data_IF_252622205988
#
_entry.id   IF_252622205988
#
_cell.length_a   1.000
_cell.length_b   1.000
_cell.length_c   1.000
_cell.angle_alpha   90.00
_cell.angle_beta   90.00
_cell.angle_gamma   90.00
#
_symmetry.space_group_name_H-M   'P 1'
#
loop_
_entity.id
_entity.type
_entity.pdbx_description
1 polymer ?
#
# COMPACT_ATOMS: atom_id res chain seq x y z
N UNK A 1 3.87 -32.22 7.12
CA UNK A 1 4.38 -30.79 7.08
C UNK A 1 3.95 -30.27 5.80
N UNK A 2 3.21 -28.65 5.68
CA UNK A 2 2.84 -28.90 4.73
C UNK A 2 3.93 -28.33 3.72
N UNK A 3 4.67 -28.66 2.58
CA UNK A 3 5.73 -28.22 1.43
C UNK A 3 5.27 -26.88 1.22
N UNK A 4 3.82 -26.82 0.47
CA UNK A 4 3.43 -25.81 0.38
C UNK A 4 3.82 -24.14 1.19
N UNK A 5 3.19 -24.33 2.09
CA UNK A 5 3.70 -23.08 3.26
C UNK A 5 4.83 -23.10 3.48
N UNK A 6 5.62 -23.69 3.47
CA UNK A 6 7.61 -23.40 3.26
C UNK A 6 7.72 -22.41 2.29
N UNK A 7 7.58 -23.19 1.01
CA UNK A 7 7.58 -22.68 -0.15
C UNK A 7 7.34 -21.29 -0.41
N UNK A 8 5.82 -20.73 -0.08
CA UNK A 8 5.63 -19.73 0.57
C UNK A 8 6.04 -18.91 1.44
N UNK A 9 6.23 -19.34 2.27
CA UNK A 9 7.11 -18.67 3.02
C UNK A 9 8.76 -18.02 2.81
N UNK A 10 9.15 -18.79 2.10
CA UNK A 10 10.50 -18.86 1.62
C UNK A 10 10.39 -17.58 0.18
N UNK A 11 9.63 -17.59 -0.21
CA UNK A 11 8.72 -16.59 -1.68
C UNK A 11 8.48 -15.33 -0.64
N UNK A 12 8.14 -14.78 0.44
CA UNK A 12 7.67 -13.76 0.97
C UNK A 12 8.72 -13.41 1.54
N UNK A 13 10.10 -14.26 2.14
CA UNK A 13 10.67 -13.64 2.50
C UNK A 13 12.22 -13.44 1.58
N UNK A 14 12.09 -13.99 0.39
CA UNK A 14 13.19 -13.63 -0.48
C UNK A 14 12.64 -12.22 -1.64
N UNK A 15 11.35 -12.16 -1.56
CA UNK A 15 10.38 -10.75 -2.11
C UNK A 15 9.90 -9.79 -1.83
N UNK A 16 10.19 -9.81 -0.12
CA UNK A 16 9.84 -9.37 0.67
C UNK A 16 9.85 -7.59 0.76
N UNK A 17 11.43 -7.32 0.26
CA UNK A 17 10.78 -6.03 -0.55
C UNK A 17 10.27 -5.62 -1.05
N UNK A 18 9.61 -6.43 -2.36
CA UNK A 18 8.70 -5.61 -3.16
C UNK A 18 7.62 -5.67 -2.52
N UNK A 19 7.17 -6.96 -1.85
CA UNK A 19 5.81 -6.95 -1.35
C UNK A 19 5.74 -6.53 0.19
N UNK A 20 6.57 -5.97 0.96
CA UNK A 20 6.22 -5.47 2.38
C UNK A 20 6.95 -3.91 2.18
N UNK A 21 7.86 -3.85 1.40
CA UNK A 21 8.31 -2.22 1.34
C UNK A 21 7.57 -1.27 0.69
N UNK A 22 7.28 -1.63 -0.66
CA UNK A 22 7.24 -0.81 -1.73
C UNK A 22 5.51 -0.37 -1.20
N UNK A 23 4.42 -1.01 -0.29
CA UNK A 23 3.25 -0.75 -0.24
C UNK A 23 3.67 0.17 0.91
N UNK A 24 4.32 -0.06 1.61
CA UNK A 24 4.31 0.83 3.06
C UNK A 24 5.11 1.82 2.97
N UNK A 25 6.36 2.05 1.61
CA UNK A 25 7.17 3.23 1.51
C UNK A 25 5.73 4.51 0.55
N UNK A 26 5.63 4.10 -0.06
CA UNK A 26 3.97 4.52 -1.06
C UNK A 26 3.08 4.99 0.15
N UNK A 27 2.80 4.61 0.86
CA UNK A 27 1.79 4.59 2.27
C UNK A 27 2.58 5.87 2.86
N UNK A 28 3.49 5.32 3.56
CA UNK A 28 4.09 6.46 4.38
C UNK A 28 4.53 7.90 3.43
N UNK A 29 4.42 7.64 1.95
CA UNK A 29 5.08 9.31 1.43
C UNK A 29 3.71 9.86 1.04
N UNK A 30 2.53 8.84 0.76
CA UNK A 30 0.90 9.87 1.11
C UNK A 30 0.84 10.19 2.28
N UNK A 31 0.95 9.94 3.69
CA UNK A 31 1.03 10.57 4.82
C UNK A 31 1.93 11.48 5.00
N UNK A 32 3.02 11.44 4.59
CA UNK A 32 4.28 12.58 4.86
C UNK A 32 3.31 13.77 3.76
N UNK A 33 3.10 13.70 2.75
CA UNK A 33 2.35 14.52 1.93
C UNK A 33 1.22 15.22 2.12
N UNK A 34 -0.07 14.30 3.00
CA UNK A 34 -0.80 15.00 3.21
C UNK A 34 -0.59 15.61 4.37
N UNK A 35 0.24 15.20 5.42
CA UNK A 35 0.26 16.47 6.85
C UNK A 35 0.91 17.91 6.23
N UNK A 36 2.48 17.42 5.04
CA UNK A 36 2.45 18.62 4.51
C UNK A 36 1.37 19.69 3.57
N UNK A 37 0.66 18.96 3.09
CA UNK A 37 -0.47 19.55 2.83
C UNK A 37 -1.49 20.38 3.38
N UNK A 38 -1.66 19.95 4.60
CA UNK A 38 -2.43 20.47 5.94
C UNK A 38 -1.60 21.59 6.54
N UNK A 39 -0.22 22.09 6.30
CA UNK A 39 0.50 22.50 7.08
C UNK A 39 0.40 23.43 6.09
N UNK A 40 0.76 23.46 4.80
CA UNK A 40 0.65 24.46 3.83
C UNK A 40 -0.72 25.27 3.55
N UNK A 41 -1.90 24.38 3.77
CA UNK A 41 -3.25 25.20 3.97
C UNK A 41 -3.61 25.72 5.16
N UNK A 42 -2.31 25.60 6.45
CA UNK A 42 -2.86 26.21 7.34
C UNK A 42 -2.16 27.51 7.30
N UNK A 43 -0.62 27.63 6.44
CA UNK A 43 0.45 28.51 6.62
C UNK A 43 0.01 29.72 5.80
N UNK A 44 -0.96 29.09 4.57
CA UNK A 44 -1.43 30.03 3.73
C UNK A 44 -2.95 30.50 4.14
N UNK A 45 -3.64 29.50 4.61
CA UNK A 45 -4.95 29.83 5.40
C UNK A 45 -4.82 31.27 6.39
N UNK A 46 -3.72 30.97 7.48
CA UNK A 46 -3.92 31.93 8.46
C UNK A 46 -3.32 33.51 7.68
N UNK A 47 -2.60 33.66 6.50
CA UNK A 47 -2.65 34.65 5.50
C UNK A 47 -3.54 35.99 5.10
N UNK A 48 -4.45 35.10 5.04
CA UNK A 48 -5.77 35.59 4.11
C UNK A 48 -7.03 35.59 5.14
N UNK A 49 -6.94 34.65 6.15
CA UNK A 49 -8.20 35.08 7.59
C UNK A 49 -7.40 35.51 8.61
N UNK A 50 -8.09 36.95 8.91
CA UNK A 50 -7.92 37.77 9.78
C UNK A 50 -8.85 37.17 11.11
N UNK A 51 -8.95 35.81 11.07
CA UNK A 51 -10.31 35.14 12.24
C UNK A 51 -8.91 34.14 12.84
N UNK A 52 -8.67 34.43 14.52
CA UNK A 52 -8.46 33.83 15.21
C UNK A 52 -8.60 32.36 14.83
N UNK A 53 -7.77 31.36 14.83
CA UNK A 53 -7.65 29.91 14.70
C UNK A 53 -7.67 29.58 16.10
N UNK A 54 -8.69 29.41 17.18
CA UNK A 54 -8.85 28.64 18.07
C UNK A 54 -8.49 27.26 18.33
N UNK A 55 -7.40 26.58 18.34
CA UNK A 55 -7.17 25.36 18.51
C UNK A 55 -7.84 24.62 19.33
N UNK A 56 -8.91 23.97 19.21
CA UNK A 56 -9.72 23.04 20.39
C UNK A 56 -11.13 23.56 19.73
N UNK A 57 -11.44 23.99 18.71
CA UNK A 57 -12.76 24.33 18.29
C UNK A 57 -13.64 23.02 18.31
N UNK A 58 -14.24 22.24 18.90
CA UNK A 58 -15.20 20.85 18.53
C UNK A 58 -16.10 21.05 17.24
N UNK A 59 -15.61 20.39 16.75
CA UNK A 59 -15.68 19.71 14.84
C UNK A 59 -17.48 20.24 14.64
N UNK A 60 -18.32 19.65 15.11
CA UNK A 60 -19.22 20.31 15.41
C UNK A 60 -19.95 21.66 15.41
N UNK A 61 -19.65 22.45 16.09
CA UNK A 61 -19.48 23.78 16.17
C UNK A 61 -19.29 24.56 14.57
N UNK A 62 -18.04 23.82 13.96
CA UNK A 62 -17.28 24.37 12.73
C UNK A 62 -18.29 23.73 11.45
N UNK A 63 -18.62 22.85 11.71
CA UNK A 63 -19.72 21.82 10.71
C UNK A 63 -20.99 22.92 10.37
N UNK A 64 -21.39 23.13 12.05
CA UNK A 64 -22.79 24.24 12.01
C UNK A 64 -22.67 25.81 11.67
N UNK A 65 -21.40 26.18 11.17
CA UNK A 65 -21.51 27.80 10.91
C UNK A 65 -21.00 27.42 9.12
N UNK A 66 -20.24 26.42 8.50
CA UNK A 66 -20.37 25.71 7.16
C UNK A 66 -21.67 25.64 6.23
N UNK A 67 -21.59 26.60 5.02
CA UNK A 67 -22.55 25.73 4.37
C UNK A 67 -22.68 24.49 3.84
N UNK A 68 -23.69 24.13 3.65
CA UNK A 68 -23.53 22.73 3.31
C UNK A 68 -23.23 22.52 2.01
N UNK A 69 -22.95 22.69 1.07
CA UNK A 69 -22.02 23.19 -0.65
C UNK A 69 -20.85 22.62 0.22
N UNK A 70 -20.51 23.31 0.83
CA UNK A 70 -18.56 23.50 1.20
C UNK A 70 -18.30 22.57 1.59
N UNK A 71 -19.61 21.86 2.69
CA UNK A 71 -19.07 20.50 3.53
C UNK A 71 -18.84 19.47 2.15
N UNK A 72 -20.23 19.51 1.31
CA UNK A 72 -20.06 19.06 0.34
C UNK A 72 -18.77 18.83 -0.22
N UNK A 73 -18.40 19.71 -0.98
CA UNK A 73 -17.02 19.89 -1.71
C UNK A 73 -15.68 19.44 -0.83
N UNK A 74 -15.62 19.60 0.57
CA UNK A 74 -14.68 19.04 1.31
C UNK A 74 -14.27 17.60 1.26
N UNK A 75 -16.23 17.38 1.30
CA UNK A 75 -16.14 15.35 1.32
C UNK A 75 -15.72 15.23 0.58
N UNK A 76 -15.94 15.55 -0.77
CA UNK A 76 -15.98 15.51 -2.20
C UNK A 76 -14.37 15.33 -2.35
N UNK A 77 -13.38 16.06 -2.20
CA UNK A 77 -11.91 16.10 -1.87
C UNK A 77 -11.56 15.04 -1.01
N UNK A 78 -11.69 14.70 -0.12
CA UNK A 78 -11.14 13.89 1.04
C UNK A 78 -11.62 12.30 -0.06
N UNK A 79 -12.87 12.33 -0.13
CA UNK A 79 -13.53 11.25 -1.49
C UNK A 79 -12.10 10.87 -2.44
N UNK A 80 -12.44 11.92 -3.04
CA UNK A 80 -11.57 11.68 -4.43
C UNK A 80 -9.87 11.48 -3.73
N UNK A 81 -9.44 12.16 -3.07
CA UNK A 81 -7.90 11.82 -1.94
C UNK A 81 -7.85 10.20 -1.90
N UNK A 82 -8.99 9.56 -1.30
CA UNK A 82 -8.62 8.29 -0.76
C UNK A 82 -8.43 7.35 -2.22
N UNK A 83 -9.70 7.76 -3.18
CA UNK A 83 -9.56 6.91 -4.38
C UNK A 83 -7.91 7.23 -4.65
N UNK A 84 -7.57 8.37 -4.81
CA UNK A 84 -6.01 8.13 -5.99
C UNK A 84 -4.99 7.32 -5.62
N UNK A 85 -5.29 7.53 -3.90
CA UNK A 85 -4.43 6.50 -2.66
C UNK A 85 -4.32 5.48 -3.03
N UNK A 86 -6.13 4.83 -3.23
CA UNK A 86 -6.06 3.58 -3.42
C UNK A 86 -5.45 3.23 -4.99
N UNK A 87 -5.71 4.06 -6.32
CA UNK A 87 -5.12 3.96 -6.90
C UNK A 87 -3.52 3.82 -7.46
N UNK A 88 -2.88 4.62 -6.72
CA UNK A 88 -1.21 4.50 -6.38
C UNK A 88 -1.05 3.12 -6.05
N UNK A 89 -1.39 2.56 -4.61
CA UNK A 89 -0.66 1.71 -4.30
C UNK A 89 -1.50 0.31 -5.20
N UNK A 90 -2.40 0.36 -6.14
CA UNK A 90 -2.33 -0.64 -6.92
C UNK A 90 -1.46 -0.67 -7.73
N UNK A 91 -1.08 0.34 -8.62
CA UNK A 91 -0.37 0.86 -9.66
C UNK A 91 0.98 0.13 -8.95
N UNK A 92 1.80 0.53 -7.62
CA UNK A 92 2.69 0.39 -7.34
C UNK A 92 3.10 -1.35 -7.45
N UNK A 93 1.65 -2.01 -6.55
CA UNK A 93 1.40 -3.30 -6.85
C UNK A 93 1.36 -4.56 -8.00
N UNK A 94 0.83 -3.64 -9.12
CA UNK A 94 1.04 -4.14 -10.28
C UNK A 94 2.86 -3.78 -10.67
N UNK A 95 3.21 -2.89 -11.03
CA UNK A 95 4.33 -3.12 -11.01
C UNK A 95 5.64 -4.48 -10.22
N UNK A 96 5.07 -4.19 -8.92
CA UNK A 96 5.71 -5.48 -8.30
C UNK A 96 5.69 -6.62 -8.54
N UNK A 97 4.17 -6.79 -8.39
CA UNK A 97 3.83 -8.09 -9.55
C UNK A 97 4.52 -8.77 -10.66
N UNK A 98 4.19 -7.70 -11.70
CA UNK A 98 5.05 -7.67 -13.16
C UNK A 98 6.21 -8.28 -12.69
N UNK A 99 7.12 -7.21 -12.14
CA UNK A 99 8.43 -7.75 -11.97
C UNK A 99 8.68 -9.15 -11.44
N UNK A 100 8.53 -9.15 -10.26
CA UNK A 100 8.47 -10.48 -9.61
C UNK A 100 7.91 -11.72 -10.66
N UNK A 101 7.20 -11.74 -11.23
CA UNK A 101 6.37 -12.96 -12.30
C UNK A 101 7.28 -13.05 -13.35
N UNK A 102 8.16 -11.91 -14.00
CA UNK A 102 9.01 -12.10 -15.12
C UNK A 102 10.40 -12.57 -14.35
N UNK A 103 10.60 -11.95 -13.06
CA UNK A 103 11.95 -12.49 -12.84
C UNK A 103 11.67 -14.31 -12.02
N UNK A 104 10.58 -14.60 -11.69
CA UNK A 104 10.55 -15.32 -10.69
C UNK A 104 11.13 -16.97 -11.11
N UNK A 105 11.16 -17.23 -12.49
CA UNK A 105 11.45 -18.63 -13.03
C UNK A 105 13.08 -18.20 -13.56
N UNK A 106 13.22 -16.96 -13.89
CA UNK A 106 14.52 -16.91 -14.48
C UNK A 106 15.84 -16.46 -13.53
N UNK A 107 15.10 -15.87 -12.43
CA UNK A 107 16.43 -15.94 -11.76
C UNK A 107 16.50 -17.53 -10.69
N UNK A 108 15.50 -18.61 -10.27
CA UNK A 108 15.81 -19.80 -10.66
C UNK A 108 16.71 -20.36 -11.09
N UNK A 109 16.57 -20.26 -12.11
CA UNK A 109 17.69 -20.78 -13.29
C UNK A 109 19.29 -19.65 -13.79
N UNK A 110 19.23 -18.41 -13.44
CA UNK A 110 20.84 -17.88 -13.44
C UNK A 110 21.33 -18.18 -12.33
N UNK A 111 20.46 -18.48 -10.85
CA UNK A 111 21.53 -19.07 -9.51
C UNK A 111 21.88 -20.44 -9.72
N UNK A 112 20.94 -21.13 -10.72
CA UNK A 112 21.37 -22.82 -10.63
C UNK A 112 21.02 -23.47 -9.66
N UNK A 113 19.58 -22.59 -8.61
CA UNK A 113 19.14 -22.99 -7.48
C UNK A 113 18.04 -24.00 -7.84
N UNK A 114 17.60 -24.19 -9.05
CA UNK A 114 16.97 -25.02 -10.14
C UNK A 114 17.33 -26.59 -9.75
N UNK A 115 18.56 -26.82 -9.59
CA UNK A 115 19.70 -27.97 -9.20
C UNK A 115 19.46 -28.63 -7.84
N UNK A 116 19.63 -27.76 -7.09
CA UNK A 116 19.62 -27.70 -5.68
C UNK A 116 17.88 -28.22 -5.70
N UNK A 117 16.90 -27.56 -6.35
CA UNK A 117 15.30 -27.93 -5.73
C UNK A 117 15.16 -28.91 -6.60
N UNK A 118 15.50 -29.58 -7.36
CA UNK A 118 15.52 -31.17 -8.12
C UNK A 118 15.85 -32.19 -7.16
N UNK A 119 16.84 -31.95 -6.07
CA UNK A 119 17.31 -32.74 -5.26
C UNK A 119 16.42 -32.93 -4.09
N UNK A 120 15.52 -31.69 -3.79
CA UNK A 120 14.34 -31.81 -3.09
C UNK A 120 13.13 -33.03 -3.30
N UNK A 121 12.93 -33.49 -2.52
CA UNK A 121 10.94 -33.84 -2.69
C UNK A 121 10.13 -32.88 -3.41
N UNK A 122 10.12 -32.39 -4.21
CA UNK A 122 9.32 -31.02 -4.40
C UNK A 122 8.88 -31.55 -5.29
N UNK A 123 7.81 -31.14 -6.15
CA UNK A 123 7.67 -31.18 -7.43
C UNK A 123 7.61 -29.97 -8.07
N UNK A 124 8.10 -29.90 -9.40
CA UNK A 124 7.73 -28.63 -10.45
C UNK A 124 6.51 -27.73 -10.16
N UNK A 125 5.62 -28.53 -10.10
CA UNK A 125 4.41 -27.97 -10.14
C UNK A 125 4.24 -27.24 -8.82
N UNK A 126 4.50 -27.93 -7.86
CA UNK A 126 4.70 -27.29 -6.45
C UNK A 126 5.09 -26.12 -6.24
N UNK A 127 6.37 -25.66 -6.76
CA UNK A 127 7.49 -24.80 -6.75
C UNK A 127 6.16 -23.78 -7.53
N UNK A 128 6.37 -23.98 -9.04
CA UNK A 128 5.06 -23.01 -9.89
C UNK A 128 3.82 -22.40 -9.02
N UNK A 129 3.08 -23.42 -8.80
CA UNK A 129 1.87 -22.63 -7.65
C UNK A 129 2.42 -22.35 -6.37
N UNK A 130 3.21 -22.53 -5.76
CA UNK A 130 3.90 -21.37 -4.62
C UNK A 130 3.83 -20.33 -5.31
N UNK A 131 4.97 -19.82 -6.46
CA UNK A 131 4.93 -18.60 -6.82
C UNK A 131 3.69 -17.85 -7.22
N UNK A 132 2.85 -18.49 -7.93
CA UNK A 132 1.60 -17.97 -8.63
C UNK A 132 0.70 -17.84 -7.08
N UNK A 133 0.72 -18.87 -6.62
CA UNK A 133 -0.25 -18.01 -4.54
C UNK A 133 0.01 -17.09 -4.36
N UNK A 134 1.53 -16.89 -4.15
CA UNK A 134 2.33 -15.48 -3.57
C UNK A 134 1.86 -13.75 -4.62
N UNK A 135 1.80 -14.20 -5.72
CA UNK A 135 1.91 -13.59 -6.38
C UNK A 135 -0.10 -12.88 -6.43
N UNK A 136 -0.49 -14.28 -6.34
CA UNK A 136 -2.42 -13.98 -6.60
C UNK A 136 -2.93 -13.54 -4.98
N UNK A 137 -2.28 -14.19 -4.25
CA UNK A 137 -3.34 -13.62 -3.04
C UNK A 137 -1.65 -12.98 -1.91
N UNK A 138 -0.55 -13.55 -1.88
CA UNK A 138 0.19 -12.82 -0.45
C UNK A 138 0.63 -11.56 -0.94
N UNK A 139 0.91 -11.00 -2.05
CA UNK A 139 0.76 -9.75 -2.26
C UNK A 139 0.10 -8.83 -2.46
N UNK A 140 -1.28 -8.79 -2.87
CA UNK A 140 -2.68 -8.45 -2.82
C UNK A 140 -2.97 -8.12 -1.31
N UNK A 141 -2.56 -9.13 -0.57
CA UNK A 141 -3.39 -9.14 0.91
C UNK A 141 -2.07 -8.31 1.85
N UNK A 142 -0.98 -8.30 1.44
CA UNK A 142 -0.65 -7.25 2.32
C UNK A 142 -0.73 -5.89 1.42
N UNK A 143 -0.63 -5.33 0.69
CA UNK A 143 -1.11 -3.96 -0.28
C UNK A 143 -2.11 -3.82 0.66
N UNK A 144 -3.41 -4.73 0.55
CA UNK A 144 -5.00 -4.42 1.14
C UNK A 144 -4.20 -4.63 2.77
N UNK A 145 -3.92 -4.99 3.26
CA UNK A 145 -3.12 -4.67 5.15
C UNK A 145 -3.28 -3.28 5.36
N UNK A 146 -1.83 -3.27 4.19
CA UNK A 146 -1.43 -1.29 4.54
C UNK A 146 -2.48 -0.32 4.14
N UNK A 147 -3.20 -0.97 3.29
CA UNK A 147 -3.98 0.42 2.86
C UNK A 147 -5.36 0.36 4.43
N UNK A 148 -5.71 -0.68 4.88
CA UNK A 148 -6.74 -0.63 5.52
C UNK A 148 -6.16 0.03 7.14
N UNK A 149 -4.91 -0.20 7.46
CA UNK A 149 -3.96 0.14 8.50
C UNK A 149 -4.30 1.47 8.33
N UNK A 150 -3.63 2.11 7.30
CA UNK A 150 -4.00 3.46 6.74
C UNK A 150 -5.06 4.17 6.97
N UNK A 151 -6.10 3.70 6.21
CA UNK A 151 -7.49 4.10 6.43
C UNK A 151 -7.95 4.46 8.23
N UNK A 152 -7.68 3.68 8.61
CA UNK A 152 -7.66 3.62 10.46
C UNK A 152 -7.15 4.47 10.90
N UNK A 153 -5.98 5.03 10.38
CA UNK A 153 -4.72 5.95 11.18
C UNK A 153 -5.17 7.12 10.25
N UNK A 154 -6.19 7.37 10.10
CA UNK A 154 -6.86 8.81 9.30
C UNK A 154 -8.13 9.26 9.66
#
# INVERSE_FOLDING_TARGET
MNHIKMLLKREFWEHRGGFLWAPVWTAGFFLVATLMGWIWAEFIGSGKFNGEVHVGIPLKMLMQKIPPEEIAKVAFGLDLSLVIFWGVIHVVLFFVLFFYLIGALYDDRKDRSVLFWKSLPVSDLQTVLSKVLTAAFVAPLIAFAVTVAMNIGF
#
